data_IF_733115370621
#
_entry.id   IF_733115370621
#
_cell.length_a   1.000
_cell.length_b   1.000
_cell.length_c   1.000
_cell.angle_alpha   90.00
_cell.angle_beta   90.00
_cell.angle_gamma   90.00
#
_symmetry.space_group_name_H-M   'P 1'
#
loop_
_entity.id
_entity.type
_entity.pdbx_description
1 polymer ?
#
# COMPACT_ATOMS: atom_id res chain seq x y z
N UNK A 1 -8.65 50.05 15.08
CA UNK A 1 -8.54 50.34 13.81
C UNK A 1 -7.52 50.98 13.18
N UNK A 2 -6.69 49.76 12.10
CA UNK A 2 -5.26 50.05 11.45
C UNK A 2 -4.37 49.76 11.68
N UNK A 3 -3.50 48.58 11.35
CA UNK A 3 -2.18 48.20 11.69
C UNK A 3 -1.43 49.27 10.54
N UNK A 4 -0.19 49.32 10.97
CA UNK A 4 0.96 50.02 10.53
C UNK A 4 1.03 48.65 9.40
N UNK A 5 1.86 49.76 8.53
CA UNK A 5 2.06 49.32 6.62
C UNK A 5 3.80 48.83 6.94
N UNK A 6 3.66 48.35 6.00
CA UNK A 6 5.47 48.45 5.40
C UNK A 6 6.59 47.83 5.49
N UNK A 7 7.40 46.83 4.55
CA UNK A 7 8.71 46.86 4.03
C UNK A 7 8.58 45.44 3.54
N UNK A 8 9.13 45.00 2.69
CA UNK A 8 9.37 45.59 1.21
C UNK A 8 9.52 44.90 0.07
N UNK A 9 9.89 45.58 -1.00
CA UNK A 9 10.91 45.32 -2.51
C UNK A 9 10.16 44.05 -3.30
N UNK A 10 9.70 44.04 -4.28
CA UNK A 10 9.53 44.02 -5.75
C UNK A 10 11.03 43.43 -6.14
N UNK A 11 11.14 42.16 -6.66
CA UNK A 11 12.56 42.20 -7.86
C UNK A 11 11.90 41.02 -8.48
N UNK A 12 11.23 41.99 -10.18
CA UNK A 12 11.14 41.40 -11.24
C UNK A 12 12.26 40.91 -11.72
N UNK A 13 13.01 40.04 -13.18
CA UNK A 13 13.36 39.42 -13.86
C UNK A 13 14.70 38.44 -12.98
N UNK A 14 15.03 37.04 -13.50
CA UNK A 14 15.34 37.27 -15.01
C UNK A 14 15.49 35.58 -15.48
N UNK A 15 14.37 35.32 -16.30
CA UNK A 15 15.01 33.95 -17.01
C UNK A 15 15.82 33.75 -17.78
N UNK A 16 16.71 32.99 -17.63
CA UNK A 16 17.89 33.11 -18.73
C UNK A 16 17.36 31.49 -19.46
N UNK A 17 17.20 32.32 -20.53
CA UNK A 17 16.63 31.02 -21.87
C UNK A 17 17.69 30.31 -22.26
N UNK A 18 18.15 29.18 -21.52
CA UNK A 18 19.10 28.38 -22.10
C UNK A 18 18.35 27.22 -22.26
N UNK A 19 17.97 26.37 -23.03
CA UNK A 19 17.56 25.30 -23.92
C UNK A 19 18.64 24.78 -23.63
N UNK A 20 18.76 23.45 -22.53
CA UNK A 20 19.23 22.36 -22.75
C UNK A 20 18.44 21.74 -22.20
N UNK A 21 18.19 20.50 -22.92
CA UNK A 21 17.25 18.89 -22.96
C UNK A 21 17.78 18.26 -21.68
N UNK A 22 17.07 18.33 -20.16
CA UNK A 22 17.25 17.16 -19.54
C UNK A 22 15.95 16.94 -19.02
N UNK A 23 14.91 16.57 -19.63
CA UNK A 23 13.72 16.09 -18.97
C UNK A 23 14.45 14.90 -18.12
N UNK A 24 15.05 15.42 -16.81
CA UNK A 24 15.36 14.41 -15.98
C UNK A 24 13.93 14.35 -15.18
N UNK A 25 12.63 13.69 -14.65
CA UNK A 25 11.77 13.48 -14.25
C UNK A 25 12.52 12.77 -13.54
N UNK A 26 12.60 14.25 -12.31
CA UNK A 26 13.04 13.75 -10.70
C UNK A 26 12.20 13.07 -10.32
N UNK A 27 11.41 11.79 -10.39
CA UNK A 27 10.84 11.27 -9.15
C UNK A 27 11.77 11.10 -7.73
N UNK A 28 11.31 11.89 -7.00
CA UNK A 28 12.25 11.25 -5.94
C UNK A 28 12.03 9.93 -5.39
N UNK A 29 13.07 9.32 -5.42
CA UNK A 29 13.09 8.10 -5.06
C UNK A 29 12.38 7.76 -3.50
N UNK A 30 10.83 7.82 -3.80
CA UNK A 30 10.01 7.78 -2.60
C UNK A 30 10.87 6.15 -2.07
N UNK A 31 11.75 5.95 -0.91
CA UNK A 31 11.69 5.22 0.17
C UNK A 31 10.26 5.03 0.45
N UNK A 32 9.34 4.58 0.15
CA UNK A 32 8.32 4.23 0.42
C UNK A 32 8.35 2.98 1.32
N UNK A 33 8.51 3.85 2.53
CA UNK A 33 8.38 2.68 3.88
C UNK A 33 6.60 3.00 4.03
N UNK A 34 5.94 2.63 2.90
CA UNK A 34 4.57 2.02 3.56
C UNK A 34 4.72 0.59 4.13
N UNK A 35 5.08 1.09 5.58
CA UNK A 35 5.26 0.43 6.94
C UNK A 35 3.85 -0.54 6.59
N UNK A 36 3.90 -2.07 6.23
CA UNK A 36 2.78 -2.69 6.79
C UNK A 36 1.04 -2.50 7.08
N UNK A 37 0.80 -1.19 6.87
CA UNK A 37 -0.68 -1.13 6.06
C UNK A 37 -1.13 -2.04 5.06
N UNK A 38 -0.34 -2.56 4.12
CA UNK A 38 -0.92 -3.24 3.09
C UNK A 38 -0.74 -5.34 3.35
N UNK A 39 -0.08 -4.74 4.59
CA UNK A 39 -0.22 -6.49 5.20
C UNK A 39 -1.80 -6.72 6.14
N UNK A 40 -2.52 -8.03 5.85
CA UNK A 40 -3.43 -8.57 7.17
C UNK A 40 -2.87 -9.77 6.81
N UNK A 41 -3.45 -10.31 8.16
CA UNK A 41 -2.93 -11.52 9.45
C UNK A 41 -4.45 -12.81 8.85
N UNK A 42 -4.88 -13.19 8.51
CA UNK A 42 -5.85 -14.28 8.50
C UNK A 42 -5.49 -15.29 9.26
N UNK A 43 -6.42 -16.05 10.20
CA UNK A 43 -6.33 -16.69 11.07
C UNK A 43 -7.42 -17.70 11.15
N UNK A 44 -7.64 -19.03 11.22
CA UNK A 44 -9.19 -19.47 11.11
C UNK A 44 -9.85 -20.10 10.02
N UNK A 45 -8.43 -20.50 8.91
CA UNK A 45 -8.89 -21.17 8.04
C UNK A 45 -9.05 -22.46 7.89
N UNK A 46 -9.53 -22.98 7.50
CA UNK A 46 -10.02 -24.71 6.67
C UNK A 46 -9.07 -25.37 6.73
N UNK A 47 -8.56 -26.40 6.82
CA UNK A 47 -6.73 -26.94 6.42
C UNK A 47 -6.95 -26.97 5.39
N UNK A 48 -7.98 -27.55 4.40
CA UNK A 48 -8.22 -27.64 3.12
C UNK A 48 -7.68 -25.96 2.72
N UNK A 49 -7.90 -25.07 2.88
CA UNK A 49 -7.61 -23.44 2.01
C UNK A 49 -6.01 -23.50 1.75
N UNK A 50 -6.01 -23.10 0.78
CA UNK A 50 -4.62 -22.95 -0.03
C UNK A 50 -4.48 -21.44 -0.34
N UNK A 51 -3.67 -20.91 -0.50
CA UNK A 51 -3.18 -19.95 -1.31
C UNK A 51 -3.45 -19.30 -2.07
N UNK A 52 -4.06 -20.18 -3.12
CA UNK A 52 -5.00 -19.58 -4.63
C UNK A 52 -6.07 -19.32 -4.29
N UNK A 53 -6.89 -19.94 -3.02
CA UNK A 53 -7.85 -19.64 -2.75
C UNK A 53 -8.20 -18.75 -1.75
N UNK A 54 -6.85 -18.52 -1.13
CA UNK A 54 -7.26 -17.35 -0.30
C UNK A 54 -6.62 -15.93 -1.24
N UNK A 55 -6.52 -16.15 -1.97
CA UNK A 55 -5.57 -15.06 -2.98
C UNK A 55 -7.18 -14.93 -4.23
N UNK A 56 -7.41 -15.81 -4.55
CA UNK A 56 -8.90 -14.98 -5.62
C UNK A 56 -10.06 -14.35 -4.58
N UNK A 57 -10.19 -14.80 -3.62
CA UNK A 57 -11.10 -14.39 -2.43
C UNK A 57 -11.28 -12.71 -1.65
N UNK A 58 -9.47 -12.78 -2.00
CA UNK A 58 -8.83 -11.40 -2.27
C UNK A 58 -8.71 -10.78 -3.26
N UNK A 59 -8.82 -11.42 -4.04
CA UNK A 59 -8.51 -10.58 -5.56
C UNK A 59 -9.48 -9.74 -6.14
N UNK A 60 -10.67 -9.57 -5.21
CA UNK A 60 -12.14 -9.03 -5.76
C UNK A 60 -11.78 -7.48 -4.75
N UNK A 61 -10.96 -7.10 -4.06
CA UNK A 61 -10.65 -5.95 -3.41
C UNK A 61 -9.39 -5.12 -3.93
N UNK A 62 -8.58 -6.12 -4.33
CA UNK A 62 -7.09 -5.73 -5.30
C UNK A 62 -6.28 -6.61 -5.84
N UNK A 63 -5.20 -6.40 -6.06
CA UNK A 63 -3.97 -6.95 -6.25
C UNK A 63 -3.32 -8.07 -5.41
N UNK A 64 -3.30 -8.09 -4.69
CA UNK A 64 -2.75 -8.89 -3.62
C UNK A 64 -1.83 -10.45 -3.60
N UNK A 65 -0.86 -10.43 -2.70
CA UNK A 65 -0.07 -11.32 -2.62
C UNK A 65 -0.80 -12.41 -1.53
N UNK A 66 -1.18 -13.90 -1.21
CA UNK A 66 -1.74 -14.97 -0.24
C UNK A 66 -0.29 -15.73 0.19
N UNK A 67 0.16 -15.88 1.31
CA UNK A 67 0.59 -16.88 1.69
C UNK A 67 0.61 -17.75 2.89
N UNK A 68 -0.12 -18.71 2.43
CA UNK A 68 -0.57 -19.85 3.59
C UNK A 68 1.00 -20.20 3.98
N UNK A 69 0.94 -20.17 5.66
CA UNK A 69 1.53 -20.85 6.82
C UNK A 69 1.00 -22.29 6.77
N UNK A 70 2.13 -23.44 6.01
CA UNK A 70 1.66 -24.82 5.91
C UNK A 70 2.99 -25.22 7.23
N UNK A 71 2.63 -26.16 8.03
CA UNK A 71 3.89 -26.75 8.98
C UNK A 71 4.29 -27.47 8.06
N UNK A 72 5.94 -27.70 8.39
CA UNK A 72 6.95 -28.29 7.44
C UNK A 72 7.16 -29.81 7.81
N UNK A 73 6.73 -29.97 9.55
CA UNK A 73 6.74 -31.51 9.68
C UNK A 73 5.97 -32.18 9.20
N UNK A 74 4.58 -31.51 9.81
CA UNK A 74 3.39 -32.52 9.35
C UNK A 74 3.02 -32.35 8.17
N UNK A 75 3.24 -31.28 6.73
CA UNK A 75 2.51 -31.26 6.02
C UNK A 75 1.51 -30.40 5.80
N UNK A 76 0.79 -30.00 7.16
CA UNK A 76 -0.80 -29.60 7.60
C UNK A 76 -0.49 -28.09 7.44
N UNK A 77 -1.42 -27.48 6.70
CA UNK A 77 -1.73 -26.06 6.72
C UNK A 77 -2.31 -25.95 8.45
N UNK A 78 -1.53 -24.38 9.19
CA UNK A 78 -1.25 -24.17 9.93
C UNK A 78 -2.80 -23.10 10.53
N UNK A 79 -4.03 -22.91 9.59
CA UNK A 79 -5.32 -22.32 9.37
C UNK A 79 -4.53 -21.31 9.87
N UNK A 80 -3.78 -20.44 9.32
CA UNK A 80 -3.66 -19.20 8.74
C UNK A 80 -2.41 -18.80 7.73
N UNK A 81 -2.84 -17.33 7.55
CA UNK A 81 -1.93 -17.44 6.25
C UNK A 81 -1.91 -15.32 6.18
N UNK A 82 -1.21 -14.89 5.37
CA UNK A 82 -0.76 -13.40 5.10
C UNK A 82 -1.01 -13.00 4.34
N UNK A 83 -1.77 -11.82 3.79
CA UNK A 83 -1.78 -11.36 2.49
C UNK A 83 -1.37 -9.79 2.78
N UNK A 84 -0.97 -9.46 1.41
CA UNK A 84 -0.24 -8.51 0.94
C UNK A 84 -0.62 -7.70 0.01
N UNK A 85 -1.10 -6.59 0.20
CA UNK A 85 -2.07 -5.92 -0.75
C UNK A 85 -0.69 -4.52 -1.96
N UNK A 86 -1.24 -4.26 -2.32
CA UNK A 86 -0.12 -3.32 -3.47
C UNK A 86 -0.39 -1.95 -3.12
N UNK A 87 -1.78 -1.83 -2.71
CA UNK A 87 -2.76 -0.44 -2.28
C UNK A 87 -3.06 -0.87 -0.53
N UNK A 88 -2.75 0.44 0.21
CA UNK A 88 -2.87 0.12 1.50
C UNK A 88 -4.78 0.41 1.79
N UNK A 89 -5.30 1.11 0.80
CA UNK A 89 -6.75 1.21 0.49
C UNK A 89 -7.49 -0.03 0.20
N UNK A 90 -7.12 -0.80 -0.67
CA UNK A 90 -7.59 -2.38 -0.95
C UNK A 90 -7.26 -2.87 0.41
N UNK A 91 -6.46 -2.88 1.30
CA UNK A 91 -6.25 -3.64 2.02
C UNK A 91 -7.29 -3.57 3.35
N UNK A 92 -7.71 -1.85 3.50
CA UNK A 92 -8.98 -1.88 4.30
C UNK A 92 -10.12 -1.65 3.90
N UNK A 93 -9.87 -2.34 3.13
CA UNK A 93 -11.23 -2.44 2.65
C UNK A 93 -11.82 -3.84 1.95
N UNK A 94 -10.40 -4.55 2.23
CA UNK A 94 -10.52 -5.79 2.43
C UNK A 94 -10.79 -5.99 4.16
N UNK A 95 -10.37 -5.68 4.78
CA UNK A 95 -10.29 -5.53 6.18
C UNK A 95 -11.64 -5.55 6.87
N UNK A 96 -11.80 -4.16 6.29
CA UNK A 96 -13.62 -3.58 6.61
C UNK A 96 -14.37 -5.10 5.74
N UNK A 97 -14.55 -5.34 4.33
CA UNK A 97 -15.52 -6.43 3.98
C UNK A 97 -15.21 -7.91 4.91
N UNK A 98 -14.40 -8.10 5.22
CA UNK A 98 -13.59 -9.91 6.00
C UNK A 98 -14.08 -9.66 7.17
N UNK A 99 -13.87 -8.85 7.92
CA UNK A 99 -13.47 -8.43 9.75
C UNK A 99 -15.18 -9.24 10.33
N UNK A 100 -15.63 -9.72 9.93
CA UNK A 100 -17.32 -10.81 9.88
C UNK A 100 -17.75 -11.82 9.30
N UNK A 101 -16.97 -11.84 7.94
CA UNK A 101 -16.98 -13.58 7.48
C UNK A 101 -16.41 -14.90 7.67
N UNK A 102 -17.15 -15.79 8.16
CA UNK A 102 -16.86 -16.65 8.56
C UNK A 102 -16.41 -17.62 7.34
N UNK A 103 -14.89 -17.68 6.63
CA UNK A 103 -14.71 -18.21 5.32
C UNK A 103 -14.64 -19.61 5.52
#
# INVERSE_FOLDING_TARGET
LQVSINMQRTITTFTPLFSTSLRFQSTPIRFFCEEIKNKIFVAGLPWSVDDENLKSTFSKYGNCTAKVIIDRDTGRSRGFGFVTFEGAKEAEEAIQGMNNQQV
#
